data_IF_390986884748
#
_entry.id   IF_390986884748
#
_cell.length_a   1.000
_cell.length_b   1.000
_cell.length_c   1.000
_cell.angle_alpha   90.00
_cell.angle_beta   90.00
_cell.angle_gamma   90.00
#
_symmetry.space_group_name_H-M   'P 1'
#
loop_
_entity.id
_entity.type
_entity.pdbx_description
1 polymer ?
#
# COMPACT_ATOMS: atom_id res chain seq x y z
N UNK A 1 12.78 6.78 -1.60
CA UNK A 1 11.91 5.67 -0.33
C UNK A 1 11.72 4.14 -0.70
N UNK A 2 12.26 3.11 0.09
CA UNK A 2 12.44 1.68 -0.23
C UNK A 2 11.40 1.13 0.94
N UNK A 3 10.87 0.06 0.69
CA UNK A 3 9.98 -0.26 1.49
C UNK A 3 9.99 -0.92 2.70
N UNK A 4 11.34 -1.06 3.13
CA UNK A 4 12.13 -1.15 4.65
C UNK A 4 11.24 0.39 5.26
N UNK A 5 11.34 1.22 4.69
CA UNK A 5 10.76 2.41 5.43
C UNK A 5 9.34 2.17 5.68
N UNK A 6 8.82 1.42 4.84
CA UNK A 6 7.69 1.29 5.05
C UNK A 6 6.84 0.33 6.87
N UNK A 7 8.11 -0.74 6.12
CA UNK A 7 8.35 -1.70 7.78
C UNK A 7 8.58 -1.18 8.88
N UNK A 8 9.69 0.01 9.24
CA UNK A 8 9.66 0.83 10.41
C UNK A 8 8.77 1.43 10.62
N UNK A 9 7.77 1.98 9.91
CA UNK A 9 6.55 2.21 10.25
C UNK A 9 5.76 1.96 11.33
N UNK A 10 5.61 0.56 10.59
CA UNK A 10 4.79 -0.78 11.29
C UNK A 10 5.08 -1.23 12.98
N UNK A 11 6.77 -0.59 12.81
CA UNK A 11 7.24 -1.39 14.06
C UNK A 11 7.39 -0.12 14.36
N UNK A 12 7.22 1.01 14.54
CA UNK A 12 7.35 2.43 15.48
C UNK A 12 6.22 2.22 16.06
N UNK A 13 5.15 2.02 15.38
CA UNK A 13 3.46 1.83 15.71
C UNK A 13 3.44 1.01 16.47
N UNK A 14 3.79 -0.26 16.30
CA UNK A 14 4.06 -1.52 17.61
C UNK A 14 4.86 -0.91 18.93
N UNK A 15 6.06 -0.62 18.46
CA UNK A 15 6.11 0.48 19.79
C UNK A 15 6.06 0.96 20.73
N UNK A 16 5.15 2.03 20.15
CA UNK A 16 4.23 3.32 20.54
C UNK A 16 2.84 2.18 21.04
N UNK A 17 2.55 1.00 20.92
CA UNK A 17 1.63 0.46 20.99
C UNK A 17 0.40 1.47 20.63
N UNK A 18 0.58 1.95 19.32
CA UNK A 18 -0.27 1.89 18.25
C UNK A 18 -0.57 1.65 17.10
N UNK A 19 -0.76 -0.09 16.98
CA UNK A 19 -0.67 -0.83 16.17
C UNK A 19 -2.75 -0.38 15.40
N UNK A 20 -2.77 -0.16 16.56
CA UNK A 20 -4.95 0.16 16.30
C UNK A 20 -5.01 1.26 14.92
N UNK A 21 -3.87 2.25 14.76
CA UNK A 21 -4.14 2.59 13.68
C UNK A 21 -3.69 2.02 12.24
N UNK A 22 -3.16 0.97 12.26
CA UNK A 22 -2.97 0.35 11.45
C UNK A 22 -4.12 -0.14 10.57
N UNK A 23 -4.94 0.28 9.57
CA UNK A 23 -5.90 0.37 9.02
C UNK A 23 -5.71 -1.77 7.94
N UNK A 24 -4.87 -1.31 7.28
CA UNK A 24 -4.12 -2.48 6.52
C UNK A 24 -2.64 -2.33 5.85
N UNK A 25 -2.24 -3.50 5.95
CA UNK A 25 -1.11 -3.48 5.20
C UNK A 25 0.00 -4.05 6.68
N UNK A 26 1.35 -3.74 5.88
CA UNK A 26 2.07 -3.70 5.03
C UNK A 26 1.47 -4.95 3.95
N UNK A 27 1.85 -4.37 2.37
CA UNK A 27 1.45 -5.32 1.68
C UNK A 27 1.93 -4.47 0.12
N UNK A 28 1.30 -5.79 -0.99
CA UNK A 28 1.95 -5.65 -2.62
C UNK A 28 0.84 -5.15 -2.92
N UNK A 29 0.56 -3.79 -3.84
CA UNK A 29 -0.79 -3.75 -4.77
C UNK A 29 -0.32 -4.20 -6.28
N UNK A 30 -1.40 -5.46 -6.29
CA UNK A 30 -1.45 -6.04 -7.80
C UNK A 30 -1.94 -4.81 -8.66
N UNK A 31 -2.72 -3.64 -8.53
CA UNK A 31 -2.80 -2.49 -9.06
C UNK A 31 -1.57 -1.52 -8.66
N UNK A 32 -0.94 -0.84 -9.51
CA UNK A 32 -0.08 -0.18 -9.43
C UNK A 32 1.44 -0.66 -9.16
N UNK A 33 1.12 -2.14 -8.43
CA UNK A 33 2.38 -2.83 -8.30
C UNK A 33 3.39 -2.15 -7.38
N UNK A 34 2.95 -1.18 -6.58
CA UNK A 34 3.80 -0.65 -5.50
C UNK A 34 3.18 -1.06 -4.06
N UNK A 35 4.14 -0.98 -3.11
CA UNK A 35 4.68 -1.37 -1.66
C UNK A 35 3.65 -0.30 -0.94
N UNK A 36 2.48 -0.74 0.32
CA UNK A 36 1.67 0.03 0.86
C UNK A 36 1.48 -0.06 2.36
N UNK A 37 0.68 0.67 2.85
CA UNK A 37 0.23 0.78 4.29
C UNK A 37 -0.61 1.87 3.82
N UNK A 38 -2.05 1.17 5.03
CA UNK A 38 -3.07 2.45 5.15
C UNK A 38 -2.81 2.47 6.81
N UNK A 39 -3.10 4.01 7.31
CA UNK A 39 -3.28 4.65 8.66
C UNK A 39 -4.01 5.21 8.80
N UNK A 40 -4.74 5.20 9.89
CA UNK A 40 -5.93 6.39 10.47
C UNK A 40 -5.52 7.32 11.25
N UNK A 41 -5.25 8.56 10.88
CA UNK A 41 -4.79 9.40 11.82
C UNK A 41 -5.99 9.57 13.27
N UNK A 42 -5.50 10.68 13.84
CA UNK A 42 -6.80 10.96 15.09
C UNK A 42 -7.81 10.99 14.76
N UNK A 43 -8.27 12.11 13.60
CA UNK A 43 -9.61 12.49 13.53
C UNK A 43 -10.02 11.34 12.41
N UNK A 44 -9.59 10.37 12.42
CA UNK A 44 -10.17 9.30 11.92
C UNK A 44 -9.85 8.93 9.71
N UNK A 45 -9.10 10.45 9.33
CA UNK A 45 -8.87 10.39 8.30
C UNK A 45 -7.59 9.06 7.42
N UNK A 46 -7.65 8.69 6.08
CA UNK A 46 -7.11 7.61 5.62
C UNK A 46 -5.70 8.32 5.12
N UNK A 47 -4.36 8.13 5.88
CA UNK A 47 -3.23 8.14 4.79
C UNK A 47 -2.40 6.91 4.12
N UNK A 48 -2.29 6.79 3.21
CA UNK A 48 -1.07 5.72 2.72
C UNK A 48 -0.03 6.28 2.32
N UNK A 49 0.65 5.45 2.59
CA UNK A 49 2.31 5.17 2.74
C UNK A 49 2.78 4.60 1.37
N UNK A 50 3.25 4.85 0.65
CA UNK A 50 3.34 4.55 -0.69
C UNK A 50 4.87 4.11 -1.25
N UNK A 51 5.13 3.57 -2.18
CA UNK A 51 6.87 3.49 -3.29
C UNK A 51 6.64 2.62 -4.04
N UNK A 52 7.74 2.28 -5.09
CA UNK A 52 7.64 1.74 -6.13
C UNK A 52 6.92 1.11 -7.14
N UNK A 53 6.23 2.50 -7.75
CA UNK A 53 5.31 1.66 -8.90
C UNK A 53 6.36 1.93 -10.00
N UNK A 54 5.59 2.46 -11.24
CA UNK A 54 5.86 2.67 -12.39
C UNK A 54 5.63 3.66 -13.41
N UNK A 55 6.87 3.95 -14.14
CA UNK A 55 6.71 5.53 -15.25
C UNK A 55 5.41 5.44 -15.90
N UNK A 56 4.32 6.40 -15.87
CA UNK A 56 3.24 6.19 -16.55
C UNK A 56 3.55 7.49 -17.79
N UNK A 57 4.17 8.39 -18.21
CA UNK A 57 4.32 9.83 -18.75
C UNK A 57 4.14 9.26 -20.15
N UNK A 58 4.43 8.04 -20.65
CA UNK A 58 4.43 7.85 -22.07
C UNK A 58 2.80 8.23 -22.58
N UNK A 59 2.75 8.87 -23.64
CA UNK A 59 0.80 8.86 -24.39
C UNK A 59 0.60 8.02 -24.45
N UNK A 60 1.18 6.64 -24.26
CA UNK A 60 0.59 5.40 -25.30
C UNK A 60 0.85 4.08 -23.85
N UNK A 61 1.12 4.76 -22.66
CA UNK A 61 1.71 4.05 -21.90
C UNK A 61 0.35 2.58 -21.86
N UNK A 62 0.82 1.21 -21.78
CA UNK A 62 -0.25 0.17 -21.54
C UNK A 62 -1.23 0.59 -20.43
N UNK A 63 -2.69 0.13 -20.58
CA UNK A 63 -3.78 0.31 -19.30
C UNK A 63 -3.77 -1.19 -18.77
N UNK A 64 -3.51 -1.19 -17.94
CA UNK A 64 -4.07 -2.88 -17.58
C UNK A 64 -4.93 -3.05 -16.71
N UNK A 65 -5.97 -3.79 -17.05
CA UNK A 65 -7.19 -3.71 -16.83
C UNK A 65 -7.41 -5.22 -15.84
N UNK A 66 -7.88 -5.26 -14.17
CA UNK A 66 -8.01 -6.31 -13.46
C UNK A 66 -9.71 -6.50 -13.35
N UNK A 67 -9.61 -7.94 -13.28
CA UNK A 67 -11.28 -8.77 -13.23
C UNK A 67 -11.20 -8.11 -11.44
N UNK A 68 -12.88 -8.12 -11.29
CA UNK A 68 -13.02 -7.21 -9.87
C UNK A 68 -13.55 -8.89 -8.59
N UNK A 69 -13.00 -10.33 -9.55
CA UNK A 69 -13.12 -11.61 -9.07
C UNK A 69 -11.63 -11.80 -8.79
N UNK A 70 -10.40 -11.14 -9.39
CA UNK A 70 -9.17 -11.63 -8.80
C UNK A 70 -8.98 -11.13 -7.37
N UNK A 71 -8.14 -12.02 -7.06
CA UNK A 71 -7.98 -11.84 -5.39
C UNK A 71 -6.46 -11.12 -5.37
N UNK A 72 -5.82 -11.05 -6.35
CA UNK A 72 -4.18 -10.65 -6.12
C UNK A 72 -4.84 -9.01 -6.82
N UNK A 73 -5.50 -8.56 -7.22
CA UNK A 73 -5.76 -7.06 -7.84
C UNK A 73 -5.35 -6.26 -7.34
N UNK A 74 -6.09 -6.15 -5.62
CA UNK A 74 -5.72 -5.60 -4.70
C UNK A 74 -4.67 -5.51 -3.61
N UNK A 75 -4.47 -7.18 -3.16
CA UNK A 75 -3.19 -7.17 -2.19
C UNK A 75 -2.27 -8.32 -3.21
N UNK A 76 -1.34 -8.44 -3.81
CA UNK A 76 -0.78 -9.32 -4.98
C UNK A 76 -0.73 -10.47 -3.76
N UNK A 77 -0.28 -10.86 -2.75
CA UNK A 77 -0.43 -11.51 -1.29
C UNK A 77 -1.51 -12.60 -1.48
N UNK A 78 -3.21 -11.82 -1.94
CA UNK A 78 -3.92 -12.43 -1.72
C UNK A 78 -4.64 -12.20 -0.30
N UNK A 79 -4.31 -11.39 0.48
CA UNK A 79 -4.40 -10.86 1.70
C UNK A 79 -5.74 -10.12 2.08
#
# INVERSE_FOLDING_TARGET
HEKHNILAICDKLGALRKSDVIERGPGRHGVSNAFYLYLRDPDGHRVEIYTQDYYTGDPDNPTVTWDVHDNQRRDWWGN
#
